data_IF_295725635947
#
_entry.id   IF_295725635947
#
_cell.length_a   1.000
_cell.length_b   1.000
_cell.length_c   1.000
_cell.angle_alpha   90.00
_cell.angle_beta   90.00
_cell.angle_gamma   90.00
#
_symmetry.space_group_name_H-M   'P 1'
#
loop_
_entity.id
_entity.type
_entity.pdbx_description
1 polymer ?
#
# COMPACT_ATOMS: atom_id res chain seq x y z
N UNK A 1 -25.85 -14.10 6.22
CA UNK A 1 -24.52 -14.71 6.65
C UNK A 1 -24.10 -15.78 6.62
N UNK A 2 -25.06 -16.62 7.33
CA UNK A 2 -24.70 -18.51 7.45
C UNK A 2 -24.92 -19.00 6.30
N UNK A 3 -25.56 -18.54 5.24
CA UNK A 3 -25.86 -19.40 3.99
C UNK A 3 -25.39 -18.97 2.93
N UNK A 4 -24.07 -18.11 2.99
CA UNK A 4 -23.64 -17.35 2.00
C UNK A 4 -22.04 -17.90 2.20
N UNK A 5 -21.89 -18.30 3.84
CA UNK A 5 -20.90 -19.12 4.13
C UNK A 5 -20.67 -20.47 3.97
N UNK A 6 -22.23 -20.91 4.30
CA UNK A 6 -22.12 -22.37 3.73
C UNK A 6 -22.07 -22.64 2.71
N UNK A 7 -22.54 -21.97 1.47
CA UNK A 7 -23.35 -22.74 0.64
C UNK A 7 -22.28 -21.86 -0.63
N UNK A 8 -21.08 -20.99 -0.46
CA UNK A 8 -20.25 -20.44 -1.33
C UNK A 8 -19.08 -21.28 -2.02
N UNK A 9 -19.28 -21.43 -3.78
CA UNK A 9 -18.44 -22.38 -4.23
C UNK A 9 -17.14 -21.06 -4.72
N UNK A 10 -16.87 -20.05 -3.63
CA UNK A 10 -16.12 -18.96 -3.68
C UNK A 10 -16.03 -17.73 -4.81
N UNK A 11 -16.37 -16.52 -4.70
CA UNK A 11 -15.44 -15.74 -3.51
C UNK A 11 -15.57 -15.28 -2.09
N UNK A 12 -14.26 -14.78 -1.62
CA UNK A 12 -14.25 -14.27 -0.85
C UNK A 12 -14.43 -12.91 -0.22
N UNK A 13 -15.26 -12.61 0.23
CA UNK A 13 -15.48 -10.90 0.46
C UNK A 13 -14.64 -10.35 1.88
N UNK A 14 -14.27 -9.14 1.50
CA UNK A 14 -14.00 -8.55 2.51
C UNK A 14 -14.49 -7.22 2.72
N UNK A 15 -15.67 -7.07 4.02
CA UNK A 15 -15.56 -5.42 3.77
C UNK A 15 -14.27 -4.53 4.76
N UNK A 16 -13.80 -3.99 4.73
CA UNK A 16 -12.68 -3.17 5.01
C UNK A 16 -13.04 -1.85 5.69
N UNK A 17 -13.07 -1.54 7.04
CA UNK A 17 -14.01 -0.51 7.70
C UNK A 17 -12.44 -0.51 8.30
N UNK A 18 -11.66 1.15 7.95
CA UNK A 18 -11.18 1.50 8.60
C UNK A 18 -10.77 3.28 9.49
N UNK A 19 -10.74 3.42 11.07
CA UNK A 19 -10.53 4.54 11.29
C UNK A 19 -9.23 5.37 11.47
N UNK A 20 -9.25 6.35 11.23
CA UNK A 20 -7.94 7.38 11.81
C UNK A 20 -7.79 7.19 13.26
N UNK A 21 -6.54 7.05 13.14
CA UNK A 21 -5.90 7.03 14.45
C UNK A 21 -5.94 8.62 15.54
N UNK A 22 -6.81 8.64 16.61
CA UNK A 22 -6.53 9.75 17.03
C UNK A 22 -5.38 10.00 17.61
N UNK A 23 -4.68 10.89 16.97
CA UNK A 23 -3.03 11.19 17.61
C UNK A 23 -1.80 10.44 17.65
N UNK A 24 -0.77 10.48 16.70
CA UNK A 24 0.89 9.37 17.07
C UNK A 24 0.66 9.46 18.95
N UNK A 25 1.04 8.49 19.45
CA UNK A 25 1.36 8.56 21.03
C UNK A 25 2.25 9.95 21.20
N UNK A 26 2.30 10.10 22.17
CA UNK A 26 3.23 11.38 22.86
C UNK A 26 4.67 10.21 23.11
N UNK A 27 5.91 10.76 22.43
CA UNK A 27 6.94 10.25 22.91
C UNK A 27 7.41 11.08 24.31
N UNK A 28 7.10 9.76 25.08
CA UNK A 28 7.45 9.68 26.56
C UNK A 28 9.17 9.96 26.56
N UNK A 29 9.76 11.01 26.64
CA UNK A 29 11.32 11.51 26.82
C UNK A 29 11.74 10.71 27.78
N UNK A 30 11.88 9.60 27.59
CA UNK A 30 12.68 8.80 28.96
C UNK A 30 14.54 10.07 29.45
N UNK A 31 14.21 10.26 30.71
CA UNK A 31 15.05 11.38 31.34
C UNK A 31 16.42 9.87 31.03
N UNK A 32 17.52 10.83 30.81
CA UNK A 32 18.64 10.14 31.34
C UNK A 32 19.75 11.16 31.86
N UNK A 33 19.80 11.46 32.94
CA UNK A 33 21.06 12.38 33.22
C UNK A 33 22.54 12.13 33.64
N UNK A 34 23.13 13.36 33.00
CA UNK A 34 24.90 12.78 33.21
C UNK A 34 25.82 13.95 32.74
N UNK A 35 26.07 14.83 33.93
CA UNK A 35 27.69 15.76 34.32
C UNK A 35 28.52 16.16 32.95
N UNK A 36 28.70 17.40 33.44
CA UNK A 36 29.90 18.12 33.04
C UNK A 36 30.15 18.22 32.24
N UNK A 37 31.40 19.78 31.75
CA UNK A 37 31.52 20.96 32.24
C UNK A 37 32.70 21.43 30.99
N UNK A 38 32.05 23.14 31.60
CA UNK A 38 33.42 23.89 30.76
C UNK A 38 33.84 23.79 29.26
N UNK A 39 33.49 25.49 29.10
CA UNK A 39 34.29 25.84 27.72
C UNK A 39 33.77 27.22 27.08
N UNK A 40 34.00 28.33 27.67
CA UNK A 40 32.70 29.59 27.26
C UNK A 40 34.09 29.86 26.22
N UNK A 41 33.32 30.89 24.74
CA UNK A 41 34.25 31.32 24.24
C UNK A 41 33.25 32.13 22.96
N UNK A 42 33.44 33.59 23.72
CA UNK A 42 32.45 34.53 22.69
C UNK A 42 33.26 34.36 21.24
N UNK A 43 32.71 35.42 20.34
CA UNK A 43 32.92 36.04 19.25
C UNK A 43 31.91 36.76 18.54
N UNK A 44 31.83 37.90 18.90
CA UNK A 44 31.02 39.00 17.85
C UNK A 44 31.55 38.68 16.45
N UNK A 45 30.52 39.25 15.61
CA UNK A 45 30.90 40.15 14.31
C UNK A 45 29.44 40.09 13.48
N UNK A 46 28.72 41.08 13.16
CA UNK A 46 28.86 41.98 12.63
C UNK A 46 28.39 42.12 11.46
N UNK A 47 27.05 42.67 10.90
CA UNK A 47 26.27 43.06 9.91
C UNK A 47 27.13 43.80 8.61
N UNK A 48 26.90 42.89 7.48
CA UNK A 48 27.62 43.91 5.91
C UNK A 48 26.25 43.83 4.70
N UNK A 49 25.33 44.74 4.82
CA UNK A 49 24.63 45.14 3.51
C UNK A 49 24.82 45.62 2.22
N UNK A 50 25.16 45.66 1.05
CA UNK A 50 25.08 46.53 0.16
C UNK A 50 24.36 45.29 -1.19
N UNK A 51 23.39 46.05 -1.50
CA UNK A 51 22.93 46.67 -2.54
C UNK A 51 22.98 45.74 -4.35
N UNK A 52 21.62 45.62 -5.02
CA UNK A 52 21.45 45.93 -6.42
C UNK A 52 22.32 45.08 -7.96
N UNK A 53 21.28 44.63 -8.27
CA UNK A 53 21.32 44.46 -9.79
C UNK A 53 20.67 43.60 -10.48
N UNK A 54 19.70 43.67 -11.07
CA UNK A 54 19.02 43.83 -12.36
C UNK A 54 18.93 42.02 -13.07
N UNK A 55 17.71 41.54 -13.71
CA UNK A 55 17.54 40.85 -14.84
C UNK A 55 17.15 39.19 -14.20
N UNK A 56 15.92 39.36 -15.51
CA UNK A 56 15.35 38.21 -15.33
C UNK A 56 15.33 36.80 -16.26
N UNK A 57 14.97 35.87 -15.86
CA UNK A 57 15.20 34.61 -16.55
C UNK A 57 14.35 33.23 -15.95
N UNK A 58 13.27 33.36 -16.44
CA UNK A 58 12.27 32.37 -16.23
C UNK A 58 13.01 30.85 -16.38
N UNK A 59 13.63 29.70 -15.22
CA UNK A 59 14.14 28.66 -15.56
C UNK A 59 12.75 27.77 -14.80
N UNK A 60 12.25 26.86 -15.59
CA UNK A 60 11.26 26.39 -15.29
C UNK A 60 11.77 24.96 -14.17
N UNK A 61 11.46 24.79 -13.33
CA UNK A 61 11.83 23.43 -11.94
C UNK A 61 11.68 22.50 -12.52
N UNK A 62 12.43 21.64 -13.12
CA UNK A 62 12.38 20.25 -13.08
C UNK A 62 13.02 20.01 -11.20
N UNK A 63 11.54 19.55 -10.34
CA UNK A 63 11.68 18.83 -9.14
C UNK A 63 12.38 17.48 -9.62
N UNK A 64 13.33 16.93 -9.68
CA UNK A 64 14.13 16.27 -9.59
C UNK A 64 13.87 15.44 -8.04
N UNK A 65 13.05 14.23 -7.82
CA UNK A 65 12.46 13.93 -6.64
C UNK A 65 13.84 12.24 -6.64
N UNK A 66 14.39 12.64 -6.31
CA UNK A 66 15.86 11.75 -5.65
C UNK A 66 15.40 11.08 -5.03
N UNK A 67 14.85 9.91 -4.37
CA UNK A 67 15.43 9.09 -3.22
C UNK A 67 14.93 9.35 -1.79
N UNK A 68 13.83 9.02 -1.37
CA UNK A 68 13.27 8.89 -0.24
C UNK A 68 12.60 7.49 0.28
N UNK A 69 12.38 5.92 -0.60
CA UNK A 69 11.35 4.98 0.05
C UNK A 69 11.00 4.96 1.33
N UNK A 70 11.98 5.26 1.65
CA UNK A 70 11.27 5.12 3.43
C UNK A 70 10.44 5.66 4.15
N UNK A 71 10.48 6.84 4.01
CA UNK A 71 9.41 7.98 4.55
C UNK A 71 7.93 7.58 3.83
N UNK A 72 7.67 7.42 2.39
CA UNK A 72 6.40 7.24 1.76
C UNK A 72 5.67 5.28 2.68
N UNK A 73 6.74 4.73 3.24
CA UNK A 73 6.09 3.14 3.24
C UNK A 73 5.87 3.07 4.51
N UNK A 74 6.56 4.54 5.60
CA UNK A 74 5.41 5.12 6.93
C UNK A 74 4.17 5.58 6.76
N UNK A 75 4.60 6.45 5.85
CA UNK A 75 2.94 6.98 6.17
C UNK A 75 1.91 5.75 4.88
N UNK A 76 1.90 4.73 5.14
CA UNK A 76 1.29 3.48 5.03
C UNK A 76 0.74 2.35 5.91
N UNK A 77 1.47 2.51 6.97
CA UNK A 77 1.75 1.38 7.82
C UNK A 77 1.08 0.92 8.87
N UNK A 78 0.17 1.98 8.97
CA UNK A 78 -0.84 1.72 9.77
C UNK A 78 -2.66 1.58 9.46
N UNK A 79 -2.46 1.48 8.43
CA UNK A 79 -3.72 1.08 7.78
C UNK A 79 -3.59 -0.45 7.40
N UNK A 80 -4.00 -0.63 5.38
CA UNK A 80 -3.57 -1.58 4.88
C UNK A 80 -2.19 -0.99 4.38
N UNK A 81 -1.62 -1.57 5.07
CA UNK A 81 -0.09 -1.45 4.81
C UNK A 81 0.19 -2.12 3.10
N UNK A 82 1.60 -1.97 2.35
CA UNK A 82 1.86 -2.27 1.03
C UNK A 82 1.80 -4.03 1.49
N UNK A 83 1.20 -4.89 0.38
CA UNK A 83 1.05 -6.21 -0.02
C UNK A 83 0.50 -6.38 -1.28
N UNK A 84 0.82 -7.72 -1.69
CA UNK A 84 0.31 -7.86 -2.27
C UNK A 84 -1.50 -9.00 -1.94
N UNK A 85 -2.39 -8.97 -2.82
CA UNK A 85 -3.01 -9.87 -2.72
C UNK A 85 -2.87 -11.52 -3.52
N UNK A 86 -3.15 -12.51 -2.22
CA UNK A 86 -2.56 -14.19 -2.37
C UNK A 86 -3.73 -14.67 -3.71
N UNK A 87 -5.21 -13.70 -3.56
CA UNK A 87 -6.34 -14.42 -4.86
C UNK A 87 -5.91 -14.66 -5.64
N UNK A 88 -6.55 -14.85 -7.06
CA UNK A 88 -6.10 -14.46 -8.17
C UNK A 88 -6.62 -13.35 -8.88
N UNK A 89 -8.19 -12.72 -8.59
CA UNK A 89 -8.38 -11.37 -9.13
C UNK A 89 -9.03 -11.26 -8.14
N UNK A 90 -8.86 -9.35 -7.27
CA UNK A 90 -9.38 -8.65 -6.72
C UNK A 90 -10.48 -7.91 -7.29
N UNK A 91 -11.76 -7.49 -6.98
CA UNK A 91 -12.48 -6.42 -7.62
C UNK A 91 -13.19 -5.92 -6.19
N UNK A 92 -12.93 -4.45 -6.76
CA UNK A 92 -12.93 -3.71 -5.72
C UNK A 92 -14.56 -2.30 -6.28
N UNK A 93 -15.38 -2.12 -5.30
CA UNK A 93 -16.07 -0.73 -5.41
C UNK A 93 -15.70 0.33 -4.72
N UNK A 94 -15.65 1.39 -5.72
CA UNK A 94 -15.07 2.79 -5.11
C UNK A 94 -15.34 3.03 -3.60
N UNK A 95 -14.45 3.28 -2.78
CA UNK A 95 -14.75 4.04 -1.17
C UNK A 95 -15.71 4.84 -1.30
N UNK A 96 -16.42 4.60 -0.24
CA UNK A 96 -17.30 5.89 0.25
C UNK A 96 -16.24 6.47 1.32
N UNK A 97 -16.82 7.44 2.19
CA UNK A 97 -16.58 8.12 3.43
C UNK A 97 -17.88 8.47 3.88
N UNK A 98 -17.38 8.32 5.25
CA UNK A 98 -18.67 8.48 6.22
C UNK A 98 -18.26 9.40 7.63
N UNK A 99 -19.31 10.51 7.80
CA UNK A 99 -18.94 10.86 9.37
C UNK A 99 -19.10 10.01 10.47
N UNK A 100 -19.12 10.61 11.64
CA UNK A 100 -19.48 9.68 12.96
C UNK A 100 -20.83 10.01 12.88
N UNK A 101 -21.76 10.02 11.82
CA UNK A 101 -23.33 10.40 12.47
C UNK A 101 -23.47 9.17 10.96
N UNK A 102 -22.55 8.72 10.30
CA UNK A 102 -22.74 7.71 9.36
C UNK A 102 -23.35 8.22 7.88
N UNK A 103 -23.02 9.42 7.57
CA UNK A 103 -23.51 10.41 6.47
C UNK A 103 -22.55 10.15 5.64
N UNK A 104 -22.75 9.87 4.31
CA UNK A 104 -21.96 10.29 3.47
C UNK A 104 -20.86 11.74 2.97
N UNK A 105 -19.71 11.63 3.29
CA UNK A 105 -19.02 13.58 2.64
C UNK A 105 -18.39 12.84 1.48
N UNK A 106 -17.59 13.86 0.93
CA UNK A 106 -16.71 14.30 0.14
C UNK A 106 -15.44 13.76 0.78
N UNK A 107 -14.68 12.93 -0.44
CA UNK A 107 -13.23 12.93 0.50
C UNK A 107 -12.44 14.17 0.32
N UNK A 108 -12.36 15.04 1.55
CA UNK A 108 -11.69 15.97 1.49
C UNK A 108 -9.90 16.23 1.75
N UNK A 109 -9.05 15.11 1.98
CA UNK A 109 -7.90 14.99 2.02
C UNK A 109 -7.11 14.03 0.30
N UNK A 110 -6.70 14.50 -0.51
CA UNK A 110 -6.51 14.08 -1.83
C UNK A 110 -5.44 13.27 -2.11
N UNK A 111 -4.95 13.42 -0.46
CA UNK A 111 -3.79 11.96 -0.61
C UNK A 111 -4.06 10.65 0.21
N UNK A 112 -5.53 10.66 0.77
CA UNK A 112 -5.89 9.19 1.04
C UNK A 112 -6.92 8.56 -0.23
N UNK A 113 -5.99 7.72 -0.09
CA UNK A 113 -6.71 6.66 -1.31
C UNK A 113 -5.75 5.58 -1.40
N UNK A 114 -6.11 4.29 -2.70
CA UNK A 114 -5.17 3.28 -3.00
C UNK A 114 -4.38 3.91 -3.88
N UNK A 115 -3.24 2.99 -3.44
CA UNK A 115 -1.77 3.56 -4.08
C UNK A 115 -1.67 2.12 -4.55
N UNK A 116 -0.96 1.79 -5.31
CA UNK A 116 0.04 1.34 -6.31
C UNK A 116 1.75 1.49 -6.61
N UNK A 117 2.36 0.08 -6.33
CA UNK A 117 3.95 0.56 -7.00
C UNK A 117 4.15 0.24 -8.81
N UNK A 118 4.29 0.91 -9.48
CA UNK A 118 4.31 0.55 -10.85
C UNK A 118 5.62 -0.36 -11.08
N UNK A 119 5.48 -1.29 -12.13
CA UNK A 119 6.66 -2.53 -12.22
C UNK A 119 7.70 -2.23 -12.50
N UNK A 120 7.91 -1.30 -13.36
CA UNK A 120 8.81 -0.94 -14.34
C UNK A 120 9.81 -0.02 -13.35
N UNK A 121 9.12 0.78 -12.47
CA UNK A 121 9.93 2.03 -11.47
C UNK A 121 10.12 1.44 -10.52
N UNK A 122 9.38 0.90 -9.90
CA UNK A 122 8.16 1.47 -8.26
C UNK A 122 7.60 2.35 -8.35
N UNK A 123 7.18 3.18 -8.77
CA UNK A 123 6.67 4.62 -9.03
C UNK A 123 5.19 4.43 -8.16
N UNK A 124 5.30 5.65 -7.24
CA UNK A 124 3.85 5.51 -6.33
C UNK A 124 3.04 6.49 -7.42
N UNK A 125 2.15 5.40 -7.43
CA UNK A 125 0.66 6.08 -7.94
C UNK A 125 -0.36 6.01 -7.62
N UNK A 126 -1.48 6.72 -7.49
CA UNK A 126 -2.75 6.80 -6.68
C UNK A 126 -3.80 6.09 -7.66
N UNK A 127 -4.38 5.37 -7.46
CA UNK A 127 -5.66 4.93 -7.94
C UNK A 127 -6.57 5.89 -8.15
N UNK A 128 -7.12 6.23 -9.90
CA UNK A 128 -8.03 7.44 -9.59
C UNK A 128 -9.00 6.73 -10.21
N UNK A 129 -10.57 7.17 -9.90
CA UNK A 129 -11.52 7.05 -10.48
C UNK A 129 -11.83 8.11 -11.64
N UNK A 130 -12.94 7.66 -13.06
CA UNK A 130 -13.26 8.95 -13.85
C UNK A 130 -14.16 10.10 -12.36
N UNK A 131 -14.31 11.34 -12.71
CA UNK A 131 -14.72 12.16 -11.96
C UNK A 131 -16.58 11.98 -11.73
N UNK A 132 -17.13 12.56 -10.78
CA UNK A 132 -18.35 12.47 -10.28
C UNK A 132 -19.18 11.54 -10.99
N UNK A 133 -20.20 11.14 -11.16
CA UNK A 133 -21.09 10.22 -11.30
C UNK A 133 -20.95 8.90 -11.96
N UNK A 134 -19.91 8.80 -12.78
CA UNK A 134 -19.70 7.77 -13.73
C UNK A 134 -18.59 7.05 -12.23
N UNK A 135 -17.80 7.25 -11.47
CA UNK A 135 -16.98 7.23 -10.40
C UNK A 135 -18.09 5.73 -9.78
N UNK A 136 -19.19 6.21 -9.23
CA UNK A 136 -20.38 5.43 -8.46
C UNK A 136 -20.53 3.77 -9.07
N UNK A 137 -20.48 3.89 -10.63
CA UNK A 137 -20.17 3.03 -11.34
C UNK A 137 -19.56 2.07 -12.14
N UNK A 138 -18.07 2.67 -11.23
CA UNK A 138 -16.94 1.88 -11.42
C UNK A 138 -16.65 0.42 -10.68
N UNK A 139 -15.85 -0.36 -11.17
CA UNK A 139 -15.24 -1.40 -10.66
C UNK A 139 -13.72 -1.54 -11.15
N UNK A 140 -13.34 -1.49 -9.79
CA UNK A 140 -11.45 -1.83 -9.73
C UNK A 140 -11.21 -3.81 -10.03
N UNK A 141 -10.28 -3.40 -10.77
CA UNK A 141 -9.81 -4.81 -10.86
C UNK A 141 -8.09 -4.87 -10.48
N UNK A 142 -7.92 -5.90 -9.81
CA UNK A 142 -6.43 -6.24 -9.04
C UNK A 142 -5.77 -7.59 -9.41
N UNK A 143 -4.74 -7.96 -10.14
CA UNK A 143 -4.39 -8.85 -10.09
C UNK A 143 -3.51 -9.53 -8.80
N UNK A 144 -3.75 -10.77 -8.85
CA UNK A 144 -3.33 -11.38 -7.58
C UNK A 144 -2.23 -12.61 -7.81
N UNK A 145 -1.54 -12.70 -7.02
CA UNK A 145 -0.44 -13.69 -6.86
C UNK A 145 -0.82 -15.15 -7.54
N UNK A 146 -1.97 -15.31 -7.54
CA UNK A 146 -2.55 -16.85 -7.78
C UNK A 146 -2.11 -16.97 -9.87
N UNK A 147 -2.95 -15.80 -9.98
CA UNK A 147 -3.06 -15.21 -11.67
C UNK A 147 -1.28 -15.32 -12.25
N UNK A 148 -0.39 -14.83 -11.04
CA UNK A 148 1.14 -14.64 -11.04
C UNK A 148 1.59 -16.07 -11.67
N UNK A 149 1.34 -16.76 -10.31
CA UNK A 149 1.79 -18.15 -10.87
C UNK A 149 1.44 -18.97 -12.03
N UNK A 150 -0.53 -18.83 -12.18
CA UNK A 150 -0.99 -19.65 -13.28
C UNK A 150 -0.86 -19.33 -14.51
N UNK A 151 -0.29 -17.94 -14.63
CA UNK A 151 -0.23 -17.15 -16.38
C UNK A 151 1.69 -17.51 -16.94
N UNK A 152 2.52 -18.11 -15.64
CA UNK A 152 3.24 -18.07 -15.62
C UNK A 152 4.39 -16.72 -15.79
N UNK A 153 3.62 -15.65 -14.93
CA UNK A 153 4.70 -14.50 -14.77
C UNK A 153 4.18 -13.98 -15.85
N UNK A 154 3.44 -13.80 -16.85
CA UNK A 154 2.83 -13.23 -17.73
C UNK A 154 2.02 -11.90 -17.20
N UNK A 155 1.17 -12.33 -16.28
CA UNK A 155 0.44 -11.60 -15.04
C UNK A 155 1.06 -11.07 -14.12
N UNK A 156 1.68 -9.71 -13.37
CA UNK A 156 2.02 -9.49 -11.93
C UNK A 156 1.52 -9.00 -10.91
N UNK A 157 1.03 -9.91 -9.87
CA UNK A 157 0.17 -8.99 -8.51
C UNK A 157 1.41 -8.05 -8.44
N UNK A 158 0.01 -6.90 -7.97
CA UNK A 158 0.53 -5.47 -8.11
C UNK A 158 0.53 -5.04 -6.83
N UNK A 159 1.63 -4.74 -5.80
CA UNK A 159 2.16 -3.84 -4.87
C UNK A 159 1.08 -3.13 -4.02
N UNK A 160 0.11 -2.85 -3.59
CA UNK A 160 -0.71 -1.82 -3.38
C UNK A 160 -0.94 -1.52 -1.55
N UNK A 161 -1.21 -0.14 -1.28
CA UNK A 161 -1.46 -0.23 -0.08
C UNK A 161 -2.83 0.91 -0.06
N UNK A 162 -3.43 1.11 1.19
CA UNK A 162 -4.28 2.46 1.30
C UNK A 162 -3.40 3.23 2.04
N UNK A 163 -3.39 4.55 1.95
CA UNK A 163 -3.23 5.82 2.34
C UNK A 163 -4.69 6.34 3.36
N UNK A 164 -4.41 6.45 4.57
CA UNK A 164 -5.68 7.27 5.63
C UNK A 164 -6.24 8.37 5.05
N UNK A 165 -7.25 9.09 5.47
CA UNK A 165 -7.55 10.49 5.48
C UNK A 165 -7.08 11.13 6.57
N UNK A 166 -6.24 12.16 6.56
CA UNK A 166 -5.93 13.34 7.75
C UNK A 166 -6.87 13.65 8.90
N UNK A 167 -8.58 13.65 7.83
CA UNK A 167 -9.65 14.33 9.19
C UNK A 167 -10.19 13.28 9.63
N UNK A 168 -10.10 13.91 10.80
CA UNK A 168 -10.63 13.10 12.36
C UNK A 168 -12.77 13.12 12.28
N UNK A 169 -13.06 12.11 12.86
CA UNK A 169 -14.19 11.78 12.69
C UNK A 169 -15.05 11.22 11.37
N UNK A 170 -14.00 10.86 10.31
CA UNK A 170 -13.99 10.31 8.61
C UNK A 170 -13.40 9.03 8.85
N UNK A 171 -14.34 7.66 8.46
CA UNK A 171 -14.28 6.43 8.51
C UNK A 171 -13.98 6.34 6.53
N UNK A 172 -13.41 5.92 5.66
CA UNK A 172 -13.64 5.07 5.14
C UNK A 172 -13.36 4.08 4.75
N UNK A 173 -14.48 3.93 4.04
CA UNK A 173 -15.34 2.20 3.52
C UNK A 173 -14.57 1.77 2.53
N UNK A 174 -14.66 0.47 2.06
CA UNK A 174 -14.25 0.18 0.87
C UNK A 174 -14.31 -1.70 0.52
N UNK A 175 -15.19 -2.24 -0.06
CA UNK A 175 -15.79 -3.48 -0.21
C UNK A 175 -14.98 -4.50 -0.80
N UNK A 176 -13.98 -5.28 -0.98
CA UNK A 176 -12.98 -5.96 -2.15
C UNK A 176 -13.64 -7.65 -1.90
N UNK A 177 -13.92 -7.59 -3.24
CA UNK A 177 -14.40 -9.21 -3.39
C UNK A 177 -13.22 -10.02 -4.33
N UNK A 178 -12.63 -11.16 -3.17
CA UNK A 178 -11.19 -11.75 -3.74
C UNK A 178 -11.92 -13.34 -4.39
N UNK A 179 -11.79 -13.33 -5.72
CA UNK A 179 -11.56 -14.53 -6.58
C UNK A 179 -10.57 -15.27 -6.92
N UNK A 180 -10.90 -16.78 -6.07
CA UNK A 180 -10.03 -17.59 -6.10
C UNK A 180 -10.24 -18.69 -6.38
N UNK A 181 -8.93 -19.74 -7.13
CA UNK A 181 -9.41 -20.58 -7.74
C UNK A 181 -10.13 -21.70 -6.05
N UNK A 182 -10.38 -23.01 -6.61
CA UNK A 182 -10.64 -23.96 -5.50
C UNK A 182 -9.88 -24.46 -4.41
N UNK A 183 -10.17 -24.73 -3.69
CA UNK A 183 -8.87 -25.17 -2.30
C UNK A 183 -7.90 -25.87 -2.78
N UNK A 184 -8.21 -26.97 -3.66
CA UNK A 184 -7.05 -28.21 -3.96
C UNK A 184 -6.46 -28.00 -5.06
N UNK A 185 -7.03 -26.69 -5.75
CA UNK A 185 -6.55 -26.66 -7.21
C UNK A 185 -5.09 -26.48 -6.92
N UNK A 186 -4.39 -27.09 -8.34
CA UNK A 186 -2.87 -27.11 -8.25
C UNK A 186 -1.95 -25.65 -8.66
N UNK A 187 -1.30 -25.39 -8.18
CA UNK A 187 -0.33 -24.04 -8.13
C UNK A 187 0.82 -23.94 -9.38
N UNK A 188 1.06 -25.43 -9.74
CA UNK A 188 1.81 -25.57 -10.30
C UNK A 188 2.12 -24.40 -11.62
N UNK A 189 3.03 -24.19 -12.30
CA UNK A 189 3.69 -22.86 -13.46
C UNK A 189 3.66 -24.15 -14.64
N UNK A 190 2.60 -23.08 -15.27
CA UNK A 190 2.60 -23.64 -16.94
C UNK A 190 3.73 -24.25 -17.29
N UNK A 191 3.59 -25.39 -18.13
CA UNK A 191 5.07 -26.39 -18.75
C UNK A 191 6.09 -25.47 -19.46
N UNK A 192 7.09 -25.21 -19.37
CA UNK A 192 8.21 -24.71 -20.14
C UNK A 192 8.31 -23.89 -19.10
N UNK A 193 7.79 -23.08 -17.92
CA UNK A 193 7.92 -21.89 -17.24
C UNK A 193 8.94 -22.35 -15.97
N UNK A 194 10.02 -21.98 -15.82
CA UNK A 194 10.94 -21.85 -14.59
C UNK A 194 10.05 -21.43 -13.53
N UNK A 195 10.06 -22.16 -12.26
CA UNK A 195 9.03 -22.00 -10.93
C UNK A 195 9.57 -20.65 -10.42
N UNK A 196 10.65 -20.45 -10.14
CA UNK A 196 11.38 -19.53 -9.57
C UNK A 196 11.00 -18.34 -10.60
N UNK A 197 11.14 -17.93 -11.69
CA UNK A 197 10.67 -17.01 -12.92
C UNK A 197 9.05 -16.26 -12.49
N UNK A 198 8.24 -17.42 -11.86
CA UNK A 198 6.87 -16.22 -11.28
C UNK A 198 7.49 -15.75 -9.66
N UNK A 199 7.98 -16.46 -8.79
CA UNK A 199 8.51 -15.86 -7.59
C UNK A 199 8.83 -14.31 -7.43
N UNK A 200 9.18 -13.55 -8.37
CA UNK A 200 9.48 -12.52 -8.84
C UNK A 200 10.27 -11.83 -7.38
N UNK A 201 11.40 -12.46 -7.59
CA UNK A 201 12.62 -10.77 -7.23
C UNK A 201 12.32 -9.57 -7.03
N UNK A 202 11.69 -8.99 -7.97
CA UNK A 202 11.24 -7.83 -7.81
C UNK A 202 10.24 -6.83 -7.01
N UNK A 203 9.72 -8.05 -7.08
CA UNK A 203 8.05 -7.75 -6.13
C UNK A 203 8.74 -7.65 -4.62
N UNK A 204 9.40 -8.26 -4.41
CA UNK A 204 10.45 -8.32 -3.26
C UNK A 204 11.19 -7.12 -2.71
N UNK A 205 11.68 -6.46 -3.84
CA UNK A 205 12.16 -5.46 -3.89
C UNK A 205 11.23 -3.75 -3.47
N UNK A 206 9.66 -4.16 -4.26
CA UNK A 206 9.10 -2.90 -4.16
C UNK A 206 8.09 -3.16 -3.23
N UNK A 207 8.06 -4.31 -2.02
CA UNK A 207 7.49 -4.32 -0.81
C UNK A 207 8.79 -4.66 0.44
N UNK A 208 8.03 -3.50 1.34
CA UNK A 208 8.47 -3.16 1.96
C UNK A 208 9.23 -4.60 3.33
N UNK A 209 10.18 -4.78 3.84
CA UNK A 209 10.45 -5.96 4.48
C UNK A 209 9.33 -6.83 5.40
N UNK A 210 8.21 -5.92 5.43
CA UNK A 210 7.01 -6.16 6.76
C UNK A 210 6.16 -6.84 5.81
N UNK A 211 6.16 -7.26 4.34
CA UNK A 211 5.02 -7.24 3.51
C UNK A 211 5.60 -9.24 3.22
N UNK A 212 4.91 -9.63 3.61
CA UNK A 212 5.71 -11.22 3.36
C UNK A 212 5.28 -11.52 1.70
N UNK A 213 6.98 -11.14 1.07
CA UNK A 213 6.93 -11.38 0.14
C UNK A 213 6.26 -13.19 -0.95
N UNK A 214 5.93 -13.15 -1.74
CA UNK A 214 5.80 -14.78 -2.33
C UNK A 214 6.95 -15.68 -2.16
N UNK A 215 7.66 -15.13 -2.41
CA UNK A 215 9.40 -15.87 -2.47
C UNK A 215 9.33 -16.63 -1.12
N UNK A 216 8.58 -16.08 0.26
CA UNK A 216 8.49 -16.62 1.52
C UNK A 216 7.43 -17.69 1.99
N UNK A 217 6.73 -17.61 0.99
CA UNK A 217 5.42 -18.68 0.96
C UNK A 217 5.09 -19.96 -0.15
N UNK A 218 5.39 -19.24 -1.11
CA UNK A 218 4.93 -20.27 -2.26
C UNK A 218 5.98 -21.28 -2.57
N UNK A 219 5.79 -22.94 -2.49
CA UNK A 219 6.92 -24.20 -2.69
C UNK A 219 6.44 -24.82 -3.67
N UNK A 220 7.50 -25.22 -4.71
CA UNK A 220 6.63 -26.95 -5.43
C UNK A 220 5.88 -27.42 -4.97
N UNK A 221 4.84 -27.74 -6.16
CA UNK A 221 3.43 -28.58 -5.81
C UNK A 221 2.80 -28.28 -4.75
N UNK A 222 2.30 -27.17 -4.09
CA UNK A 222 1.74 -26.72 -4.18
C UNK A 222 0.45 -26.83 -4.24
N UNK A 223 -0.44 -26.81 -3.55
CA UNK A 223 -2.06 -26.63 -3.91
C UNK A 223 -2.72 -24.88 -3.36
N UNK A 224 -3.85 -24.45 -3.78
CA UNK A 224 -4.31 -22.94 -3.47
C UNK A 224 -4.23 -22.84 -2.26
N UNK A 225 -4.51 -24.14 -1.19
CA UNK A 225 -5.10 -23.86 0.26
C UNK A 225 -3.81 -24.24 0.64
N UNK A 226 -2.75 -25.26 0.40
CA UNK A 226 -1.33 -25.40 0.79
C UNK A 226 -0.51 -23.66 1.31
N UNK A 227 -0.83 -23.03 -0.10
CA UNK A 227 -0.14 -21.06 -0.39
C UNK A 227 -0.90 -20.46 0.41
N UNK A 228 -2.24 -20.50 0.72
CA UNK A 228 -3.47 -19.96 1.39
C UNK A 228 -3.15 -19.72 3.08
N UNK A 229 -2.82 -21.25 3.44
CA UNK A 229 -2.13 -21.84 4.89
C UNK A 229 -0.64 -21.01 5.00
N UNK A 230 -0.12 -21.19 4.31
CA UNK A 230 1.36 -20.25 4.28
C UNK A 230 1.25 -18.78 4.33
N UNK A 231 0.36 -18.45 3.70
CA UNK A 231 0.44 -16.87 3.50
C UNK A 231 -0.15 -16.67 5.35
N UNK A 232 -1.30 -17.20 5.44
CA UNK A 232 -1.85 -16.72 6.63
C UNK A 232 -0.87 -16.61 7.60
N UNK A 233 0.51 -17.94 7.82
CA UNK A 233 1.07 -17.42 8.77
C UNK A 233 2.21 -17.15 8.74
N UNK A 234 2.22 -16.23 7.72
CA UNK A 234 3.25 -15.12 7.23
C UNK A 234 2.41 -13.74 7.85
N UNK A 235 1.78 -13.87 8.00
CA UNK A 235 0.83 -12.86 8.47
C UNK A 235 0.50 -12.32 9.75
N UNK A 236 0.29 -13.86 10.34
CA UNK A 236 -0.81 -13.89 11.54
C UNK A 236 -0.17 -14.98 12.20
#
# INVERSE_FOLDING_TARGET
>A
MSRIVSTSRCPKGRLLYYFPRSSPPERTSGGVGGGGDGGRHEVEGVAGAVTSGGGGGGGGGDDDVSGSGGDDDRAFSDWCGWHNDHSALTGLVPAMFLDSEGREVANEDPRCGLYIRSRRKGELVKATLPPGEASSSCLLFQIGETTQVLSGGALQATPHAVRSTSHEGVSREAFAVFMQPEWGESMDVPRGTEFESVRSLHSKSLLPRAAAPITDRLRPGMDFGEFTEATFAAYY
#
